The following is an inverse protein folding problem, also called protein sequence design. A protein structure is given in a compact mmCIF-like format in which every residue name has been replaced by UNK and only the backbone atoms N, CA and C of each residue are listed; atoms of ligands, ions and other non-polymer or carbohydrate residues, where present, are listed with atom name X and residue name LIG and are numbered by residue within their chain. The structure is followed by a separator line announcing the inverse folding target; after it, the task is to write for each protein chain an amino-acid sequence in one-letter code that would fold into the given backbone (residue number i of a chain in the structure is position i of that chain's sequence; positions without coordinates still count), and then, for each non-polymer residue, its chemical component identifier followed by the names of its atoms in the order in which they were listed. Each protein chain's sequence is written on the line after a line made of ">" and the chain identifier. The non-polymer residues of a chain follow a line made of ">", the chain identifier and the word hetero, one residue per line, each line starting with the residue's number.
data_IF_729759918304
#
_entry.id   IF_729759918304
#
_cell.length_a   1.000
_cell.length_b   1.000
_cell.length_c   1.000
_cell.angle_alpha   90.00
_cell.angle_beta   90.00
_cell.angle_gamma   90.00
#
_symmetry.space_group_name_H-M   'P 1'
#
loop_
_entity.id
_entity.type
_entity.pdbx_description
1 polymer ?
#
# COMPACT_ATOMS: atom_id res chain seq x y z
N UNK A 1 5.89 17.83 9.36
CA UNK A 1 6.43 17.17 8.95
C UNK A 1 5.82 15.86 9.23
N UNK A 2 6.01 15.18 8.09
CA UNK A 2 5.44 14.16 8.22
C UNK A 2 6.37 12.73 9.29
N UNK A 3 6.96 13.62 10.20
CA UNK A 3 7.87 12.64 10.84
C UNK A 3 6.86 12.06 11.56
N UNK A 4 5.41 12.73 12.12
CA UNK A 4 4.77 11.92 12.94
C UNK A 4 4.02 10.37 12.31
N UNK A 5 3.96 10.50 11.38
CA UNK A 5 2.89 9.95 10.26
C UNK A 5 3.35 8.27 10.56
N UNK A 6 5.65 8.76 10.25
CA UNK A 6 6.28 7.59 10.16
C UNK A 6 6.39 7.07 11.41
N UNK A 7 6.47 7.86 12.67
CA UNK A 7 6.52 7.20 13.93
C UNK A 7 5.43 6.46 14.26
N UNK A 8 4.66 6.72 13.84
CA UNK A 8 3.35 6.10 14.04
C UNK A 8 3.30 4.49 13.41
N UNK A 9 4.06 5.02 12.35
CA UNK A 9 4.01 3.47 11.10
C UNK A 9 4.70 2.82 11.62
N UNK A 10 5.82 2.88 11.79
CA UNK A 10 6.97 2.21 12.78
C UNK A 10 7.11 1.74 14.15
N UNK A 11 6.21 2.24 14.75
CA UNK A 11 5.55 1.61 16.16
C UNK A 11 4.53 0.81 16.04
N UNK A 12 4.01 0.63 15.38
CA UNK A 12 2.86 -0.59 15.04
C UNK A 12 3.18 -1.78 14.47
N UNK A 13 3.79 -1.60 13.02
CA UNK A 13 4.63 -2.40 12.30
C UNK A 13 5.47 -2.73 13.30
N UNK A 14 6.33 -2.38 13.99
CA UNK A 14 7.22 -2.96 14.68
C UNK A 14 6.62 -4.09 15.84
N UNK A 15 5.44 -3.22 16.51
CA UNK A 15 5.01 -4.02 17.27
C UNK A 15 4.16 -5.50 16.63
N UNK A 16 3.43 -5.37 15.77
CA UNK A 16 2.72 -6.46 15.16
C UNK A 16 3.79 -7.50 14.29
N UNK A 17 4.66 -6.80 13.99
CA UNK A 17 5.37 -7.99 12.85
C UNK A 17 6.82 -7.90 13.45
N UNK A 18 7.60 -7.08 14.11
CA UNK A 18 8.86 -7.09 14.83
C UNK A 18 9.50 -6.63 13.22
N UNK A 19 9.53 -5.62 12.29
CA UNK A 19 10.03 -4.69 11.42
C UNK A 19 11.04 -4.12 11.80
N UNK A 20 11.90 -4.24 11.68
CA UNK A 20 13.40 -3.80 12.33
C UNK A 20 14.15 -2.24 11.40
N UNK A 21 13.61 -2.26 10.00
CA UNK A 21 13.86 -0.85 9.27
C UNK A 21 12.54 -0.67 8.42
N UNK A 22 12.35 0.96 8.83
CA UNK A 22 10.95 1.48 8.18
C UNK A 22 11.68 2.75 7.26
N UNK A 23 11.41 2.72 5.73
CA UNK A 23 11.36 3.90 5.05
C UNK A 23 10.45 5.05 5.38
N UNK A 24 11.24 5.84 5.63
CA UNK A 24 10.40 7.27 6.04
C UNK A 24 9.84 7.78 5.01
N UNK A 25 9.82 7.73 3.90
CA UNK A 25 9.51 8.60 2.90
C UNK A 25 8.21 7.80 2.91
N UNK A 26 6.89 8.56 1.91
CA UNK A 26 5.92 8.26 1.61
C UNK A 26 6.30 8.32 0.05
N UNK A 27 5.55 6.54 -0.57
CA UNK A 27 6.54 6.40 -2.44
C UNK A 27 4.78 6.57 -3.20
N UNK A 28 3.68 5.66 -2.39
CA UNK A 28 2.65 5.82 -3.61
C UNK A 28 1.77 6.53 -2.64
N UNK A 29 0.49 7.19 -3.56
CA UNK A 29 -0.65 8.18 -2.74
C UNK A 29 -1.37 7.88 -3.58
N UNK A 30 -3.18 7.75 -2.88
CA UNK A 30 -3.91 7.13 -3.68
C UNK A 30 -5.36 7.86 -2.61
N UNK A 31 -6.11 8.64 -3.30
CA UNK A 31 -7.43 9.51 -2.76
C UNK A 31 -8.69 8.43 -3.30
N UNK A 32 -9.12 8.11 -2.44
CA UNK A 32 -9.97 6.91 -1.99
C UNK A 32 -11.23 7.53 -2.81
N UNK A 33 -12.11 7.08 -3.77
CA UNK A 33 -12.65 7.40 -4.18
C UNK A 33 -14.31 6.49 -4.03
N UNK A 34 -15.45 6.66 -4.16
CA UNK A 34 -16.59 6.45 -4.39
C UNK A 34 -16.50 4.82 -5.19
N UNK A 35 -16.44 4.75 -6.07
CA UNK A 35 -15.72 3.59 -6.98
C UNK A 35 -15.09 2.77 -7.06
N UNK A 36 -13.96 3.13 -6.38
CA UNK A 36 -13.04 2.57 -5.47
C UNK A 36 -13.58 1.53 -4.71
N UNK A 37 -13.94 1.98 -3.76
CA UNK A 37 -14.23 1.46 -2.33
C UNK A 37 -15.86 0.39 -2.97
N UNK A 38 -16.51 0.98 -3.85
CA UNK A 38 -17.82 0.34 -3.86
C UNK A 38 -17.22 -0.93 -4.89
N UNK A 39 -16.70 -0.30 -5.49
CA UNK A 39 -16.35 -1.70 -6.41
C UNK A 39 -15.36 -2.45 -7.13
N UNK A 40 -14.14 -1.83 -5.94
CA UNK A 40 -12.71 -2.78 -5.98
C UNK A 40 -12.34 -2.52 -6.37
N UNK A 41 -12.17 -1.01 -7.84
CA UNK A 41 -12.03 -1.01 -8.70
C UNK A 41 -10.70 0.34 -8.48
N UNK A 42 -9.36 -0.20 -8.40
CA UNK A 42 -8.24 0.84 -7.84
C UNK A 42 -7.24 1.47 -9.12
N UNK A 43 -6.99 2.33 -9.89
CA UNK A 43 -6.51 2.16 -11.15
C UNK A 43 -4.67 2.56 -10.15
N UNK A 44 -3.74 1.79 -10.85
CA UNK A 44 -2.37 2.08 -10.23
C UNK A 44 -2.17 3.19 -10.94
N UNK A 45 -2.13 4.46 -10.48
CA UNK A 45 -1.31 5.65 -10.93
C UNK A 45 0.53 5.92 -10.87
N UNK A 46 0.95 6.51 -11.52
CA UNK A 46 2.32 6.73 -11.39
C UNK A 46 2.97 6.41 -10.44
N UNK A 47 2.45 6.62 -9.27
CA UNK A 47 2.92 6.62 -7.79
C UNK A 47 2.82 5.21 -7.75
N UNK A 48 1.91 4.45 -7.65
CA UNK A 48 1.40 3.12 -7.19
C UNK A 48 2.56 2.30 -7.93
N UNK A 49 2.68 2.77 -9.34
CA UNK A 49 3.70 1.49 -10.34
C UNK A 49 5.01 1.78 -10.06
N UNK A 50 5.34 3.07 -9.18
CA UNK A 50 7.09 3.09 -9.05
C UNK A 50 7.19 2.27 -7.63
N UNK A 51 5.77 2.33 -6.81
CA UNK A 51 6.02 1.74 -5.02
C UNK A 51 6.13 0.15 -5.61
N UNK A 52 5.32 -0.62 -6.96
CA UNK A 52 5.14 -1.99 -6.92
C UNK A 52 6.86 -2.52 -7.69
N UNK A 53 7.61 -1.54 -8.06
CA UNK A 53 8.97 -1.51 -8.38
C UNK A 53 9.72 -2.10 -7.57
N UNK A 54 9.78 -0.94 -6.49
CA UNK A 54 10.16 -1.67 -5.45
C UNK A 54 10.17 -3.16 -4.58
N UNK A 55 8.99 -3.98 -5.14
CA UNK A 55 8.09 -5.04 -4.71
C UNK A 55 8.96 -6.11 -6.12
N UNK A 56 9.63 -5.80 -7.03
CA UNK A 56 9.93 -6.12 -7.79
C UNK A 56 9.02 -6.85 -8.89
N UNK A 57 8.06 -5.41 -9.18
CA UNK A 57 6.50 -6.25 -10.15
C UNK A 57 6.60 -4.59 -10.92
N UNK A 58 6.97 -5.16 -12.40
CA UNK A 58 7.02 -4.08 -13.38
C UNK A 58 5.64 -4.50 -14.13
N UNK A 59 4.45 -3.58 -14.12
CA UNK A 59 3.46 -3.39 -14.76
C UNK A 59 3.59 -3.59 -16.33
N UNK A 60 4.50 -3.37 -16.64
CA UNK A 60 4.89 -3.39 -18.12
C UNK A 60 5.32 -5.32 -18.42
N UNK A 61 5.99 -5.65 -17.80
CA UNK A 61 5.92 -6.69 -17.92
C UNK A 61 4.97 -7.95 -17.21
N UNK A 62 3.82 -7.26 -16.85
CA UNK A 62 2.62 -8.25 -15.91
C UNK A 62 1.92 -8.71 -17.51
N UNK A 63 1.14 -9.85 -17.64
CA UNK A 63 0.49 -10.29 -18.56
C UNK A 63 -0.57 -9.86 -18.14
N UNK A 64 -1.68 -9.73 -19.31
CA UNK A 64 -3.23 -9.88 -18.93
C UNK A 64 -3.47 -10.67 -18.02
N UNK A 65 -4.57 -10.77 -16.68
CA UNK A 65 -4.95 -11.73 -15.75
C UNK A 65 -3.88 -11.90 -14.78
N UNK A 66 -2.54 -11.24 -15.18
CA UNK A 66 -2.00 -12.01 -14.35
C UNK A 66 -1.11 -10.96 -12.55
N UNK A 67 -0.89 -12.00 -11.77
CA UNK A 67 -1.42 -10.98 -10.21
C UNK A 67 -0.40 -11.40 -9.33
N UNK A 68 0.10 -10.42 -8.51
CA UNK A 68 1.21 -10.46 -7.71
C UNK A 68 0.88 -10.28 -6.79
N UNK A 69 1.06 -10.87 -5.43
CA UNK A 69 0.29 -10.82 -4.07
C UNK A 69 1.85 -10.22 -3.65
N UNK A 70 1.75 -9.33 -2.32
CA UNK A 70 2.45 -8.40 -1.55
C UNK A 70 2.29 -8.17 -0.24
N UNK A 71 2.69 -9.00 1.27
CA UNK A 71 1.79 -8.90 2.10
C UNK A 71 2.36 -7.69 3.15
N UNK A 72 1.41 -7.02 3.84
CA UNK A 72 1.11 -5.74 3.62
C UNK A 72 0.46 -5.61 5.27
N UNK A 73 1.08 -4.43 5.54
CA UNK A 73 0.24 -3.89 7.13
C UNK A 73 -0.28 -2.75 6.73
N UNK A 74 -1.81 -2.46 7.55
CA UNK A 74 -2.00 -1.26 7.89
C UNK A 74 -1.19 -0.62 9.06
N UNK A 75 -1.04 0.59 8.98
CA UNK A 75 -0.30 1.11 10.13
C UNK A 75 -1.28 1.31 11.96
N UNK A 76 -2.58 0.76 11.08
CA UNK A 76 -3.36 0.28 12.61
C UNK A 76 -2.80 -0.74 13.36
N UNK A 77 -2.05 -2.04 12.67
CA UNK A 77 -1.42 -3.30 13.26
C UNK A 77 -2.62 -4.22 12.45
N UNK A 78 -3.48 -3.69 11.47
CA UNK A 78 -3.90 -4.80 10.52
C UNK A 78 -3.51 -5.18 9.67
N UNK A 79 -3.53 -6.41 9.31
CA UNK A 79 -2.80 -7.39 8.10
C UNK A 79 -3.50 -7.24 7.41
N UNK A 80 -3.10 -7.54 6.21
CA UNK A 80 -3.49 -7.23 4.74
C UNK A 80 -2.54 -7.85 3.81
N UNK A 81 -3.30 -7.75 2.83
CA UNK A 81 -2.49 -8.48 1.44
C UNK A 81 -2.87 -7.27 0.26
N UNK A 82 -1.91 -6.75 -0.78
CA UNK A 82 -1.80 -5.86 -1.43
C UNK A 82 -1.28 -6.42 -3.02
N UNK A 83 -2.50 -6.57 -4.21
CA UNK A 83 -2.11 -6.94 -5.09
C UNK A 83 -1.89 -6.60 -6.28
N UNK A 84 -0.90 -6.60 -6.55
CA UNK A 84 -0.89 -5.54 -8.21
C UNK A 84 -1.11 -6.13 -9.70
N UNK A 85 -2.12 -6.37 -10.35
CA UNK A 85 -2.59 -7.37 -11.26
C UNK A 85 -2.76 -6.17 -12.68
N UNK A 86 -2.97 -7.14 -13.65
CA UNK A 86 -3.43 -6.42 -14.39
C UNK A 86 -4.75 -7.09 -15.01
N UNK A 87 -6.26 -6.59 -15.49
CA UNK A 87 -7.21 -7.06 -15.99
C UNK A 87 -6.56 -7.86 -17.35
N UNK A 88 -7.94 -8.38 -17.45
CA UNK A 88 -8.10 -9.12 -18.55
C UNK A 88 -7.74 -8.28 -20.15
N UNK A 89 -8.33 -6.91 -19.73
CA UNK A 89 -7.78 -6.37 -20.72
C UNK A 89 -6.66 -5.26 -20.64
N UNK A 90 -5.89 -6.17 -19.78
CA UNK A 90 -4.99 -4.96 -19.63
C UNK A 90 -4.47 -4.23 -18.37
N UNK A 91 -5.86 -3.11 -18.27
CA UNK A 91 -5.84 -2.27 -17.07
C UNK A 91 -4.73 -2.69 -16.32
N UNK A 92 -4.32 -1.32 -15.71
CA UNK A 92 -2.91 -1.68 -14.22
C UNK A 92 -4.17 -1.32 -13.25
N UNK A 93 -4.03 -2.17 -12.06
CA UNK A 93 -4.80 -2.31 -10.88
C UNK A 93 -4.16 -2.42 -9.83
N UNK A 94 -4.63 -2.05 -8.41
CA UNK A 94 -4.26 -2.54 -7.19
C UNK A 94 -5.20 -2.76 -6.62
N UNK A 95 -5.13 -3.95 -5.62
CA UNK A 95 -6.27 -4.17 -4.69
C UNK A 95 -5.65 -4.12 -3.26
N UNK A 96 -6.31 -3.43 -2.29
CA UNK A 96 -6.02 -3.42 -0.98
C UNK A 96 -6.48 -4.01 -0.09
N UNK A 97 -6.42 -5.30 0.04
CA UNK A 97 -7.49 -6.20 1.29
C UNK A 97 -7.53 -5.72 2.36
N UNK A 98 -8.77 -5.58 3.14
CA UNK A 98 -9.97 -4.93 3.65
C UNK A 98 -9.88 -3.42 3.86
N UNK A 99 -9.57 -3.02 3.00
CA UNK A 99 -9.47 -1.38 2.73
C UNK A 99 -10.84 -1.01 3.46
N UNK A 100 -12.12 -1.77 3.17
CA UNK A 100 -13.11 -0.91 3.29
C UNK A 100 -13.67 -0.71 5.15
N UNK A 101 -12.44 -1.71 5.55
CA UNK A 101 -12.81 -1.69 7.18
C UNK A 101 -11.94 -0.31 7.67
N UNK A 102 -10.39 -0.70 6.55
CA UNK A 102 -9.45 0.79 7.34
C UNK A 102 -9.95 2.07 7.04
N UNK A 103 -10.89 2.26 5.26
CA UNK A 103 -10.78 3.31 5.19
C UNK A 103 -12.43 3.82 4.80
N UNK A 104 -12.76 5.17 4.31
CA UNK A 104 -13.73 5.18 3.60
C UNK A 104 -13.32 6.37 2.15
N UNK A 105 -14.70 6.79 1.75
CA UNK A 105 -14.62 7.28 1.05
C UNK A 105 -13.69 9.36 1.20
N UNK A 106 -12.93 9.82 0.27
CA UNK A 106 -12.19 11.06 0.67
C UNK A 106 -10.97 10.79 1.28
N UNK A 107 -10.94 9.63 1.74
CA UNK A 107 -9.14 9.43 2.62
C UNK A 107 -7.82 9.28 1.72
N UNK A 108 -6.72 9.72 1.81
CA UNK A 108 -5.75 9.52 1.50
C UNK A 108 -5.28 8.20 1.84
N UNK A 109 -4.81 7.59 1.23
CA UNK A 109 -3.62 6.32 1.40
C UNK A 109 -2.19 6.96 1.49
N UNK A 110 -1.37 6.85 1.82
CA UNK A 110 0.04 6.75 1.80
C UNK A 110 0.52 5.37 2.23
N UNK A 111 1.38 5.02 0.99
CA UNK A 111 2.06 3.69 0.85
C UNK A 111 3.32 3.71 0.84
N UNK A 112 4.10 2.84 2.06
CA UNK A 112 5.47 2.63 1.72
C UNK A 112 5.76 1.39 1.78
N UNK A 113 7.33 1.52 3.04
CA UNK A 113 7.55 -0.15 2.35
C UNK A 113 8.21 -0.06 4.01
N UNK A 114 8.55 -1.35 4.50
CA UNK A 114 9.35 -1.55 5.53
C UNK A 114 10.30 -2.93 5.45
N UNK A 115 11.04 -3.34 6.34
CA UNK A 115 11.99 -4.49 6.29
C UNK A 115 11.38 -5.21 7.82
N UNK A 116 10.81 -6.78 7.31
CA UNK A 116 10.77 -7.47 8.90
C UNK A 116 12.08 -8.07 9.00
N UNK A 117 12.19 -8.57 10.25
CA UNK A 117 13.55 -8.85 11.13
C UNK A 117 13.99 -9.94 9.74
N UNK A 118 13.98 -10.88 9.12
CA UNK A 118 14.45 -12.06 8.15
C UNK A 118 14.52 -10.99 6.63
N UNK A 119 14.63 -10.11 6.71
CA UNK A 119 14.86 -8.99 5.46
C UNK A 119 13.83 -9.17 4.40
N UNK A 120 12.50 -9.67 4.59
CA UNK A 120 11.95 -9.58 3.58
C UNK A 120 11.09 -7.92 3.11
N UNK A 121 11.01 -7.47 2.29
CA UNK A 121 9.91 -6.11 2.25
C UNK A 121 8.64 -6.66 2.97
N UNK A 122 7.96 -5.74 3.31
CA UNK A 122 6.34 -5.22 3.53
C UNK A 122 6.11 -4.17 3.03
N UNK A 123 4.60 -3.93 2.39
CA UNK A 123 4.13 -2.68 2.14
C UNK A 123 3.64 -2.29 3.19
N UNK A 124 3.38 -1.09 3.63
CA UNK A 124 2.92 0.02 4.89
C UNK A 124 2.21 0.39 4.12
N UNK A 125 0.73 0.87 4.60
CA UNK A 125 -0.24 1.59 4.46
C UNK A 125 -1.16 2.12 5.41
N UNK A 126 -0.84 3.34 5.21
CA UNK A 126 -0.89 4.57 6.32
C UNK A 126 -2.83 5.07 5.82
N UNK A 127 -3.30 5.48 6.36
CA UNK A 127 -4.77 5.67 6.34
C UNK A 127 -5.04 6.86 7.14
N UNK A 128 -5.22 8.08 5.95
CA UNK A 128 -5.72 9.84 6.89
C UNK A 128 -4.25 10.57 6.17
N UNK A 129 -4.23 11.87 6.28
CA UNK A 129 -3.60 12.57 5.76
C UNK A 129 -2.34 12.94 6.50
N UNK A 130 -1.36 13.30 5.46
CA UNK A 130 0.38 13.23 5.85
C UNK A 130 0.48 14.59 6.84
N UNK A 131 -0.07 15.24 6.36
CA UNK A 131 -0.18 16.95 7.39
C UNK A 131 -0.72 16.81 8.84
N UNK A 132 -1.04 16.39 9.08
CA UNK A 132 -1.54 16.68 9.94
C UNK A 132 -1.06 17.66 10.77
N UNK A 133 -0.59 18.32 11.01
CA UNK A 133 -0.01 18.41 11.43
C UNK A 133 -0.58 18.77 11.70
#
# INVERSE_FOLDING_TARGET
>A
MQTAINLDAIEIAVKANNLVRFNPGVIGVLDLTKTMLDKSIIDANESIRRLAQLFHVDYDELKAGERRKIPALFSTGTESTVTFYRTARGDRRISIQKINKEATVGNTLNLTYAHSADGSLILVVKVGELEDE
#
